data_IF_552617319442
#
_entry.id   IF_552617319442
#
_cell.length_a   1.000
_cell.length_b   1.000
_cell.length_c   1.000
_cell.angle_alpha   90.00
_cell.angle_beta   90.00
_cell.angle_gamma   90.00
#
_symmetry.space_group_name_H-M   'P 1'
#
loop_
_entity.id
_entity.type
_entity.pdbx_description
1 polymer ?
#
# COMPACT_ATOMS: atom_id res chain seq x y z
N UNK A 1 -16.56 -14.91 -11.50
CA UNK A 1 -16.42 -15.27 -10.33
C UNK A 1 -17.36 -15.61 -9.74
N UNK A 2 -17.70 -16.86 -8.51
CA UNK A 2 -18.65 -17.48 -8.14
C UNK A 2 -18.76 -16.38 -7.09
N UNK A 3 -20.42 -15.94 -6.34
CA UNK A 3 -20.90 -15.07 -5.77
C UNK A 3 -20.17 -15.77 -4.55
N UNK A 4 -20.07 -16.71 -4.25
CA UNK A 4 -18.96 -16.80 -2.65
C UNK A 4 -17.55 -16.38 -2.68
N UNK A 5 -16.94 -16.01 -3.77
CA UNK A 5 -16.06 -15.35 -3.30
C UNK A 5 -15.82 -13.81 -3.45
N UNK A 6 -16.63 -13.27 -3.98
CA UNK A 6 -17.29 -11.92 -3.60
C UNK A 6 -17.61 -11.83 -2.16
N UNK A 7 -18.26 -12.82 -1.41
CA UNK A 7 -18.87 -12.45 -0.19
C UNK A 7 -17.21 -12.27 0.81
N UNK A 8 -17.07 -13.37 0.35
CA UNK A 8 -15.36 -13.41 1.39
C UNK A 8 -14.55 -12.23 1.32
N UNK A 9 -14.12 -11.66 0.04
CA UNK A 9 -13.85 -10.46 -0.22
C UNK A 9 -14.76 -9.15 0.71
N UNK A 10 -15.63 -9.20 0.58
CA UNK A 10 -15.90 -7.95 1.15
C UNK A 10 -16.65 -8.46 3.00
N UNK A 11 -16.40 -9.64 3.12
CA UNK A 11 -16.44 -9.36 4.66
C UNK A 11 -14.80 -9.15 5.19
N UNK A 12 -14.17 -9.60 4.78
CA UNK A 12 -12.28 -9.56 4.79
C UNK A 12 -12.28 -7.83 4.68
N UNK A 13 -12.72 -7.19 3.54
CA UNK A 13 -12.40 -5.79 3.46
C UNK A 13 -13.30 -4.95 4.47
N UNK A 14 -14.57 -4.99 4.56
CA UNK A 14 -15.35 -4.52 5.71
C UNK A 14 -15.41 -4.66 7.35
N UNK A 15 -14.21 -5.66 7.83
CA UNK A 15 -13.56 -5.78 8.77
C UNK A 15 -12.34 -4.97 8.87
N UNK A 16 -11.33 -4.93 8.04
CA UNK A 16 -10.61 -3.59 7.56
C UNK A 16 -10.52 -2.20 8.01
N UNK A 17 -11.67 -2.09 7.52
CA UNK A 17 -12.61 -0.76 7.71
C UNK A 17 -12.93 -0.36 8.84
N UNK A 18 -13.31 -1.70 9.43
CA UNK A 18 -14.01 -1.15 11.16
C UNK A 18 -12.71 -0.92 12.21
N UNK A 19 -11.83 -1.87 11.94
CA UNK A 19 -10.64 -1.57 12.06
C UNK A 19 -9.77 -0.14 12.50
N UNK A 20 -9.99 0.23 10.60
CA UNK A 20 -9.29 1.54 11.00
C UNK A 20 -10.53 2.63 11.69
N UNK A 21 -11.34 2.71 11.44
CA UNK A 21 -12.24 3.58 11.80
C UNK A 21 -12.44 3.59 13.43
N UNK A 22 -12.66 2.61 14.35
CA UNK A 22 -12.39 2.41 15.82
C UNK A 22 -10.87 3.14 16.06
N UNK A 23 -9.58 2.47 15.37
CA UNK A 23 -8.33 3.36 15.51
C UNK A 23 -8.44 4.98 15.26
N UNK A 24 -9.01 5.45 14.38
CA UNK A 24 -9.85 7.04 14.25
C UNK A 24 -10.53 7.47 14.93
N UNK A 25 -11.44 7.12 15.89
CA UNK A 25 -12.52 7.34 16.64
C UNK A 25 -11.45 7.37 18.33
N UNK A 26 -10.42 6.72 18.38
CA UNK A 26 -9.62 6.92 19.43
C UNK A 26 -8.57 7.74 19.44
N UNK A 27 -8.18 8.25 18.04
CA UNK A 27 -7.30 8.93 17.95
C UNK A 27 -7.43 10.46 17.90
N UNK A 28 -9.28 10.63 17.28
CA UNK A 28 -10.01 12.03 17.19
C UNK A 28 -10.10 12.11 18.94
N UNK A 29 -10.61 11.99 19.64
CA UNK A 29 -11.04 11.81 21.11
C UNK A 29 -9.49 11.84 21.51
N UNK A 30 -8.53 11.18 21.23
CA UNK A 30 -7.07 11.78 21.69
C UNK A 30 -6.97 13.29 21.49
N UNK A 31 -6.15 13.36 20.38
CA UNK A 31 -6.12 14.65 19.81
C UNK A 31 -6.89 15.56 19.73
N UNK A 32 -8.34 15.71 20.01
CA UNK A 32 -8.86 16.47 20.54
C UNK A 32 -9.64 16.70 21.86
N UNK A 33 -9.03 16.01 23.00
CA UNK A 33 -9.07 16.06 23.98
C UNK A 33 -8.83 17.67 24.75
N UNK A 34 -9.14 17.92 25.30
CA UNK A 34 -8.81 19.26 26.16
C UNK A 34 -7.20 19.34 27.21
N UNK A 35 -6.66 17.53 27.61
CA UNK A 35 -5.33 18.03 27.89
C UNK A 35 -4.15 17.87 26.84
N UNK A 36 -4.97 17.95 25.98
CA UNK A 36 -3.73 17.34 24.30
C UNK A 36 -3.76 18.84 24.03
N UNK A 37 -4.69 19.26 23.92
CA UNK A 37 -5.11 20.42 23.30
C UNK A 37 -4.39 21.79 24.11
N UNK A 38 -4.43 21.79 25.48
CA UNK A 38 -3.93 22.90 26.44
C UNK A 38 -2.14 22.03 26.86
N UNK A 39 -1.73 21.28 26.26
CA UNK A 39 0.00 20.68 25.84
C UNK A 39 0.43 20.93 24.61
N UNK A 40 -0.68 20.87 23.09
CA UNK A 40 0.01 21.60 22.32
C UNK A 40 0.22 23.08 22.21
N UNK A 41 -0.84 23.62 23.30
CA UNK A 41 -1.18 24.84 22.74
C UNK A 41 0.73 25.41 23.44
N UNK A 42 1.10 24.97 24.98
CA UNK A 42 2.03 25.43 25.63
C UNK A 42 2.95 24.89 24.86
N UNK A 43 3.00 24.12 24.17
CA UNK A 43 4.22 23.51 23.15
C UNK A 43 4.44 24.75 22.29
N UNK A 44 3.48 25.16 21.46
CA UNK A 44 4.02 26.20 20.81
C UNK A 44 3.88 27.71 21.50
N UNK A 45 3.70 28.31 22.64
CA UNK A 45 4.01 29.28 23.97
C UNK A 45 5.36 28.93 23.87
N UNK A 46 6.22 27.59 24.19
CA UNK A 46 7.35 27.39 24.29
C UNK A 46 8.19 27.86 23.46
N UNK A 47 8.03 27.89 21.99
CA UNK A 47 8.79 27.50 20.91
C UNK A 47 8.68 29.34 20.43
N UNK A 48 10.11 29.68 20.67
CA UNK A 48 10.50 31.20 20.13
C UNK A 48 9.64 31.94 18.62
N UNK A 49 9.89 30.63 17.70
CA UNK A 49 9.31 31.04 16.33
C UNK A 49 8.00 31.13 16.11
N UNK A 50 7.46 30.10 16.86
CA UNK A 50 5.73 30.17 16.96
C UNK A 50 5.50 31.39 17.89
N UNK A 51 5.88 31.46 19.33
CA UNK A 51 5.20 32.24 19.58
C UNK A 51 5.77 34.15 19.22
N UNK A 52 6.78 34.29 18.38
CA UNK A 52 7.23 35.81 17.53
C UNK A 52 6.13 35.95 16.66
N UNK A 53 5.22 35.21 15.96
CA UNK A 53 4.69 34.81 15.21
C UNK A 53 3.15 34.79 15.55
N UNK A 54 2.44 35.04 17.00
CA UNK A 54 1.34 34.74 17.32
C UNK A 54 0.91 33.67 16.71
N UNK A 55 1.60 32.36 16.72
CA UNK A 55 0.76 31.31 16.55
C UNK A 55 0.72 30.05 17.50
N UNK A 56 1.07 30.83 18.55
CA UNK A 56 0.76 30.11 20.14
C UNK A 56 -0.65 30.58 20.41
N UNK A 57 -1.53 30.44 19.78
CA UNK A 57 -3.00 30.45 19.99
C UNK A 57 -4.06 29.38 19.40
N UNK A 58 -5.41 29.45 20.03
CA UNK A 58 -6.15 27.79 20.36
C UNK A 58 -6.89 27.55 18.42
N UNK A 59 -6.67 28.55 17.83
CA UNK A 59 -6.92 28.50 16.13
C UNK A 59 -5.74 27.59 15.49
N UNK A 60 -4.85 28.30 15.86
CA UNK A 60 -3.40 27.43 15.19
C UNK A 60 -3.50 25.94 15.76
N UNK A 61 -3.50 25.68 16.70
CA UNK A 61 -3.46 24.47 17.69
C UNK A 61 -4.40 23.77 16.95
N UNK A 62 -5.38 24.59 16.47
CA UNK A 62 -6.73 23.22 15.82
C UNK A 62 -6.49 23.26 14.30
N UNK A 63 -5.87 23.67 13.82
CA UNK A 63 -5.59 23.47 12.18
C UNK A 63 -4.36 22.92 12.55
N UNK A 64 -3.41 22.96 13.04
CA UNK A 64 -2.07 21.97 13.26
C UNK A 64 -2.94 20.54 13.69
N UNK A 65 -3.40 20.30 14.17
CA UNK A 65 -4.45 18.79 14.74
C UNK A 65 -5.10 18.49 13.38
N UNK A 66 -6.16 19.57 12.79
CA UNK A 66 -6.79 18.54 11.61
C UNK A 66 -5.74 18.41 10.59
N UNK A 67 -4.89 19.28 10.47
CA UNK A 67 -3.97 18.79 9.15
C UNK A 67 -2.92 17.33 9.77
N UNK A 68 -2.24 17.14 11.30
CA UNK A 68 -2.09 15.90 11.36
C UNK A 68 -2.99 14.60 11.04
N UNK A 69 -4.35 14.80 11.46
CA UNK A 69 -5.90 14.00 11.25
C UNK A 69 -5.89 13.71 9.68
N UNK A 70 -6.08 14.62 8.58
CA UNK A 70 -5.87 14.28 7.53
C UNK A 70 -5.23 13.62 6.91
N UNK A 71 -3.76 13.96 7.35
CA UNK A 71 -2.38 13.09 6.55
C UNK A 71 -3.05 11.62 7.03
N UNK A 72 -3.29 11.37 8.66
CA UNK A 72 -3.66 10.02 9.15
C UNK A 72 -4.51 9.46 8.19
N UNK A 73 -5.57 9.90 8.13
CA UNK A 73 -6.59 9.65 7.27
C UNK A 73 -6.53 9.35 6.10
N UNK A 74 -5.59 9.96 4.82
CA UNK A 74 -4.87 9.62 3.69
C UNK A 74 -3.92 8.09 3.78
N UNK A 75 -2.89 8.30 5.04
CA UNK A 75 -2.44 6.87 5.51
C UNK A 75 -2.99 5.58 5.54
N UNK A 76 -3.95 5.63 6.40
CA UNK A 76 -5.21 4.78 6.61
C UNK A 76 -6.03 3.86 5.74
N UNK A 77 -6.44 5.17 4.77
CA UNK A 77 -6.91 4.92 3.67
C UNK A 77 -6.28 3.88 2.48
N UNK A 78 -4.79 4.24 2.54
CA UNK A 78 -3.97 3.85 1.76
C UNK A 78 -3.55 1.87 2.25
N UNK A 79 -3.28 2.29 3.51
CA UNK A 79 -3.10 0.88 3.64
C UNK A 79 -4.10 0.25 3.93
N UNK A 80 -5.74 0.31 3.96
CA UNK A 80 -6.54 -0.49 3.45
C UNK A 80 -6.87 -0.39 1.80
N UNK A 81 -6.33 -0.06 1.00
CA UNK A 81 -7.03 -0.20 -0.38
C UNK A 81 -5.52 -0.76 -0.69
N UNK A 82 -4.36 -0.97 -0.39
CA UNK A 82 -3.25 -1.37 -0.29
C UNK A 82 -4.03 -3.43 -0.08
N UNK A 83 -4.30 -3.32 0.74
CA UNK A 83 -5.00 -5.12 1.33
C UNK A 83 -5.97 -5.45 0.39
N UNK A 84 -6.59 -4.91 -0.47
CA UNK A 84 -8.21 -5.50 -1.11
C UNK A 84 -7.36 -6.25 -2.05
N UNK A 85 -6.17 -5.84 -3.11
CA UNK A 85 -5.91 -7.19 -4.03
C UNK A 85 -5.20 -8.11 -3.51
N UNK A 86 -4.81 -7.99 -2.37
CA UNK A 86 -4.27 -9.42 -1.66
C UNK A 86 -5.78 -10.11 -1.04
N UNK A 87 -6.60 -9.49 -1.10
CA UNK A 87 -7.82 -10.58 -0.40
C UNK A 87 -8.46 -11.30 -1.71
N UNK A 88 -8.59 -10.18 -2.93
CA UNK A 88 -8.91 -10.80 -4.46
C UNK A 88 -8.12 -11.99 -4.61
N UNK A 89 -6.62 -11.85 -5.20
CA UNK A 89 -5.78 -12.79 -4.83
C UNK A 89 -5.78 -14.29 -3.84
N UNK A 90 -6.49 -14.32 -2.80
CA UNK A 90 -6.38 -15.27 -1.14
C UNK A 90 -7.52 -15.84 -1.83
N UNK A 91 -9.07 -14.61 -2.30
CA UNK A 91 -10.07 -15.60 -2.56
C UNK A 91 -9.87 -16.68 -3.95
N UNK A 92 -9.27 -15.97 -4.57
CA UNK A 92 -9.42 -16.39 -6.40
C UNK A 92 -8.41 -17.82 -6.17
N UNK A 93 -7.51 -17.50 -5.66
CA UNK A 93 -6.44 -19.08 -5.69
C UNK A 93 -6.94 -19.80 -4.68
N UNK A 94 -7.30 -19.23 -3.96
CA UNK A 94 -7.78 -20.11 -2.67
C UNK A 94 -6.73 -20.14 -1.73
N UNK A 95 -5.66 -19.60 -1.53
CA UNK A 95 -4.36 -19.04 -0.59
C UNK A 95 -4.85 -18.44 0.22
N UNK A 96 -4.37 -18.73 1.81
CA UNK A 96 -4.29 -17.66 3.12
C UNK A 96 -3.73 -16.51 2.34
N UNK A 97 -4.08 -15.34 2.85
CA UNK A 97 -3.38 -13.83 2.56
C UNK A 97 -2.23 -13.40 3.23
N UNK A 98 -1.67 -14.05 4.30
CA UNK A 98 -0.40 -14.28 4.47
C UNK A 98 0.63 -14.91 3.74
N UNK A 99 0.08 -15.43 2.97
CA UNK A 99 0.93 -16.47 2.24
C UNK A 99 1.12 -15.40 0.41
N UNK A 100 0.09 -15.04 0.13
CA UNK A 100 -0.01 -14.02 -0.75
C UNK A 100 1.18 -12.93 -0.32
N UNK A 101 1.31 -12.35 0.51
CA UNK A 101 1.91 -11.16 1.04
C UNK A 101 3.19 -11.77 1.39
N UNK A 102 4.30 -11.78 0.54
CA UNK A 102 5.87 -12.16 0.46
C UNK A 102 6.73 -11.06 1.28
N UNK A 103 7.68 -10.98 1.78
CA UNK A 103 8.54 -10.35 2.55
C UNK A 103 9.79 -10.90 1.93
N UNK A 104 10.72 -9.66 1.79
CA UNK A 104 11.91 -9.56 0.98
C UNK A 104 13.08 -8.64 1.73
N UNK A 105 13.83 -8.92 2.12
CA UNK A 105 14.70 -7.84 3.37
C UNK A 105 14.14 -6.69 3.81
N UNK A 106 12.87 -7.26 4.26
CA UNK A 106 12.49 -6.00 4.84
C UNK A 106 11.52 -5.03 4.13
N UNK A 107 11.45 -5.57 3.27
CA UNK A 107 10.37 -4.86 1.96
C UNK A 107 9.03 -6.14 1.94
N UNK A 108 7.73 -5.67 1.62
CA UNK A 108 6.43 -6.90 1.45
C UNK A 108 5.96 -6.10 0.07
N UNK A 109 5.87 -7.68 -0.98
CA UNK A 109 5.08 -7.47 -2.05
C UNK A 109 3.85 -7.54 -1.93
N UNK A 110 3.38 -6.81 -2.33
CA UNK A 110 1.80 -6.42 -2.53
C UNK A 110 0.98 -7.94 -3.02
N UNK A 111 1.47 -8.77 -3.75
CA UNK A 111 1.40 -10.28 -3.95
C UNK A 111 2.22 -10.63 -4.82
N UNK A 112 2.62 -11.85 -3.94
CA UNK A 112 3.14 -13.14 -4.85
C UNK A 112 2.40 -14.67 -4.68
N UNK A 113 2.00 -14.52 -6.18
CA UNK A 113 1.78 -16.07 -6.61
C UNK A 113 2.62 -16.82 -6.84
N UNK A 114 3.18 -17.89 -6.03
CA UNK A 114 4.35 -19.00 -6.14
C UNK A 114 3.75 -20.13 -6.96
N UNK A 115 3.69 -20.89 -8.23
CA UNK A 115 3.32 -22.00 -8.70
C UNK A 115 2.79 -22.84 -7.66
N UNK A 116 3.79 -23.18 -6.67
CA UNK A 116 3.44 -24.40 -6.17
C UNK A 116 2.44 -24.63 -4.74
N UNK A 117 1.78 -22.79 -4.78
CA UNK A 117 0.75 -22.72 -4.06
C UNK A 117 -0.40 -23.21 -4.90
N UNK A 118 -0.40 -23.30 -6.23
CA UNK A 118 -1.73 -22.64 -6.95
C UNK A 118 -1.86 -24.09 -7.66
N UNK A 119 -3.02 -24.17 -7.69
CA UNK A 119 -4.15 -25.47 -8.12
C UNK A 119 -3.39 -25.58 -10.00
N UNK A 120 -3.43 -26.82 -10.18
CA UNK A 120 -2.84 -27.03 -11.73
C UNK A 120 -3.55 -26.01 -13.28
N UNK A 121 -4.68 -25.86 -12.49
CA UNK A 121 -5.76 -25.24 -13.48
C UNK A 121 -5.25 -23.61 -13.57
N UNK A 122 -5.40 -23.05 -12.35
CA UNK A 122 -4.44 -21.77 -12.16
C UNK A 122 -3.13 -21.73 -12.43
N UNK A 123 -2.43 -22.55 -12.21
CA UNK A 123 -1.24 -22.47 -12.36
C UNK A 123 -0.99 -22.22 -14.25
N UNK A 124 -1.54 -23.06 -14.51
CA UNK A 124 -1.75 -22.85 -15.97
C UNK A 124 -2.16 -21.63 -16.91
N UNK A 125 -3.56 -21.19 -15.52
CA UNK A 125 -3.97 -19.73 -16.66
C UNK A 125 -2.77 -19.07 -16.70
N UNK A 126 -2.31 -18.51 -15.19
CA UNK A 126 -1.39 -17.60 -14.69
C UNK A 126 -0.30 -17.37 -15.73
N UNK A 127 0.76 -19.02 -15.88
CA UNK A 127 1.73 -18.89 -17.17
C UNK A 127 1.13 -18.72 -18.44
N UNK A 128 0.43 -19.09 -19.11
CA UNK A 128 -0.13 -18.56 -20.31
C UNK A 128 -0.69 -17.01 -20.20
N UNK A 129 -0.78 -16.53 -19.06
CA UNK A 129 -0.91 -15.21 -19.19
C UNK A 129 0.28 -14.26 -19.18
N UNK A 130 1.11 -14.55 -17.82
CA UNK A 130 2.64 -14.31 -18.37
C UNK A 130 3.24 -14.22 -19.61
N UNK A 131 3.26 -16.20 -20.30
CA UNK A 131 4.12 -16.27 -21.81
C UNK A 131 3.70 -14.68 -22.78
N UNK A 132 2.47 -14.23 -22.39
CA UNK A 132 2.15 -13.13 -23.29
C UNK A 132 2.95 -11.76 -22.76
N UNK A 133 3.33 -11.56 -21.57
CA UNK A 133 4.39 -10.44 -21.15
C UNK A 133 5.86 -10.89 -21.67
N UNK A 134 6.18 -11.66 -21.70
CA UNK A 134 7.49 -12.57 -21.95
C UNK A 134 7.97 -12.76 -20.78
N UNK A 135 7.22 -13.75 -19.87
CA UNK A 135 7.58 -14.40 -18.57
C UNK A 135 8.92 -15.30 -19.41
N UNK A 136 10.32 -15.58 -18.58
CA UNK A 136 10.40 -17.09 -18.77
C UNK A 136 9.43 -18.08 -18.21
N UNK A 137 9.95 -19.29 -19.75
CA UNK A 137 9.10 -20.48 -19.08
C UNK A 137 9.52 -21.11 -17.58
N UNK A 138 10.77 -20.91 -17.02
CA UNK A 138 10.82 -21.26 -16.01
C UNK A 138 10.76 -20.52 -14.38
N UNK A 139 10.29 -19.68 -14.97
CA UNK A 139 9.42 -18.48 -13.60
C UNK A 139 8.78 -19.34 -12.90
N UNK A 140 9.17 -19.20 -11.33
CA UNK A 140 8.27 -20.45 -10.21
C UNK A 140 7.14 -19.31 -10.24
N UNK A 141 6.66 -18.06 -10.23
CA UNK A 141 5.59 -17.32 -10.11
C UNK A 141 4.99 -16.28 -10.65
N UNK A 142 4.93 -15.40 -10.08
CA UNK A 142 4.57 -13.70 -10.62
C UNK A 142 5.35 -13.23 -9.40
N UNK A 143 5.60 -11.72 -9.10
CA UNK A 143 5.33 -10.70 -7.46
C UNK A 143 4.86 -9.73 -8.37
N UNK A 144 3.57 -9.03 -8.22
CA UNK A 144 3.16 -8.02 -8.08
C UNK A 144 3.10 -6.71 -7.21
N UNK A 145 3.52 -5.72 -7.65
CA UNK A 145 3.50 -4.57 -6.71
C UNK A 145 2.58 -3.80 -7.41
N UNK A 146 1.71 -3.21 -6.48
CA UNK A 146 0.56 -2.32 -6.95
C UNK A 146 0.74 -0.78 -6.41
N UNK A 147 0.50 0.00 -7.75
CA UNK A 147 0.78 1.89 -7.30
C UNK A 147 -0.60 2.33 -7.92
N UNK A 148 -1.19 3.07 -6.66
CA UNK A 148 -2.90 3.70 -7.10
C UNK A 148 -2.10 5.05 -8.21
N UNK A 149 -1.47 5.31 -7.64
CA UNK A 149 -0.82 6.90 -8.33
C UNK A 149 0.66 6.88 -8.14
N UNK A 150 1.83 6.96 -9.66
CA UNK A 150 2.75 6.40 -9.78
C UNK A 150 3.09 8.11 -9.90
N UNK A 151 3.67 8.62 -8.65
CA UNK A 151 5.09 9.84 -8.73
C UNK A 151 5.84 9.82 -9.27
N UNK A 152 6.62 10.01 -10.73
CA UNK A 152 7.73 9.83 -10.98
C UNK A 152 9.16 10.76 -10.19
N UNK A 153 8.48 11.84 -9.53
CA UNK A 153 9.50 12.91 -8.94
C UNK A 153 10.01 12.34 -7.68
N UNK A 154 9.00 11.05 -7.36
CA UNK A 154 10.21 10.24 -5.72
C UNK A 154 10.46 9.29 -5.86
N UNK A 155 11.94 9.65 -6.13
CA UNK A 155 13.28 9.26 -6.88
C UNK A 155 13.43 7.85 -5.54
N UNK A 156 13.27 8.12 -4.04
CA UNK A 156 13.32 6.99 -3.17
C UNK A 156 12.78 6.07 -3.33
N UNK A 157 10.75 6.09 -3.79
CA UNK A 157 10.07 5.25 -3.87
C UNK A 157 10.31 4.44 -5.42
N UNK A 158 11.16 5.20 -6.42
CA UNK A 158 11.48 4.23 -7.84
C UNK A 158 12.30 3.53 -7.40
N UNK A 159 13.40 4.12 -6.48
CA UNK A 159 14.33 3.06 -6.38
C UNK A 159 13.94 1.92 -5.75
N UNK A 160 13.16 2.35 -4.56
CA UNK A 160 12.81 1.04 -3.79
C UNK A 160 11.83 0.19 -4.76
N UNK A 161 11.60 0.01 -5.71
CA UNK A 161 10.43 -0.52 -6.64
C UNK A 161 11.11 -0.91 -7.32
N UNK A 162 12.52 -0.64 -8.00
CA UNK A 162 13.60 -0.97 -8.75
C UNK A 162 14.24 -2.22 -7.87
N UNK A 163 14.54 -2.00 -6.80
CA UNK A 163 14.95 -3.00 -5.68
C UNK A 163 14.34 -4.05 -5.70
N UNK A 164 12.82 -3.63 -5.43
CA UNK A 164 11.66 -4.94 -5.15
C UNK A 164 11.83 -5.75 -6.46
N UNK A 165 12.07 -5.43 -8.06
CA UNK A 165 12.26 -5.94 -9.11
C UNK A 165 13.40 -6.76 -8.76
N UNK A 166 14.63 -6.61 -8.28
CA UNK A 166 15.59 -7.35 -7.72
C UNK A 166 15.24 -8.71 -6.77
N UNK A 167 14.82 -8.12 -5.92
CA UNK A 167 14.39 -9.30 -4.87
C UNK A 167 13.39 -10.64 -5.83
N UNK A 168 12.43 -10.20 -6.28
CA UNK A 168 11.27 -10.74 -6.97
C UNK A 168 12.22 -12.06 -7.76
N UNK A 169 12.97 -11.38 -8.75
CA UNK A 169 13.70 -11.77 -9.70
C UNK A 169 14.63 -12.74 -9.08
N UNK A 170 15.31 -12.58 -7.89
CA UNK A 170 16.59 -13.53 -7.31
C UNK A 170 15.40 -14.87 -6.49
N UNK A 171 13.97 -14.81 -6.31
CA UNK A 171 13.59 -15.51 -5.95
C UNK A 171 13.32 -16.51 -7.22
N UNK A 172 13.09 -16.39 -8.21
CA UNK A 172 13.14 -16.66 -9.92
C UNK A 172 11.68 -16.20 -9.98
N UNK A 173 10.98 -15.32 -9.53
CA UNK A 173 9.17 -14.61 -9.67
C UNK A 173 9.31 -13.91 -10.85
N UNK A 174 8.58 -13.98 -11.42
CA UNK A 174 8.18 -12.68 -13.03
C UNK A 174 7.67 -11.32 -12.05
N UNK A 175 8.42 -10.12 -12.17
CA UNK A 175 7.89 -8.87 -11.64
C UNK A 175 6.72 -8.30 -12.02
N UNK A 176 5.90 -7.78 -11.95
CA UNK A 176 4.97 -7.50 -12.51
C UNK A 176 4.92 -5.24 -11.56
N UNK A 177 4.55 -4.67 -12.59
CA UNK A 177 4.00 -3.46 -11.82
C UNK A 177 2.53 -2.76 -12.42
N UNK A 178 1.85 -3.04 -11.62
CA UNK A 178 0.11 -2.77 -11.58
C UNK A 178 -0.18 -1.25 -10.91
N UNK A 179 -0.14 -0.55 -12.38
CA UNK A 179 -0.45 0.80 -12.13
C UNK A 179 -1.65 1.33 -12.24
N UNK A 180 -2.50 1.42 -11.21
CA UNK A 180 -4.04 2.32 -11.72
C UNK A 180 -4.29 3.65 -12.33
N UNK A 181 -3.61 4.36 -11.84
CA UNK A 181 -3.72 5.45 -12.77
C UNK A 181 -2.51 5.86 -14.05
N UNK A 182 -3.75 6.52 -15.09
CA UNK A 182 -2.96 6.64 -16.52
C UNK A 182 -2.63 7.71 -16.28
N UNK A 183 -3.27 8.49 -15.52
CA UNK A 183 -2.28 10.53 -15.28
C UNK A 183 -1.02 10.86 -14.87
N UNK A 184 -1.10 9.39 -13.75
CA UNK A 184 0.58 10.07 -13.37
C UNK A 184 1.92 9.48 -14.44
N UNK A 185 2.04 8.32 -15.05
CA UNK A 185 2.96 7.84 -15.39
C UNK A 185 4.22 8.49 -16.24
N UNK A 186 5.16 8.78 -16.13
CA UNK A 186 6.17 9.30 -16.91
C UNK A 186 6.87 8.40 -17.89
N UNK A 187 7.21 8.70 -19.13
CA UNK A 187 8.01 7.87 -19.87
C UNK A 187 9.17 6.88 -19.22
N UNK A 188 10.21 8.06 -18.32
CA UNK A 188 10.90 7.61 -18.23
C UNK A 188 11.30 6.99 -16.78
N UNK A 189 9.97 7.09 -15.92
CA UNK A 189 10.20 6.46 -14.80
C UNK A 189 9.19 4.59 -15.01
N UNK A 190 8.62 4.85 -15.82
CA UNK A 190 7.84 3.45 -16.87
C UNK A 190 9.35 2.64 -17.52
N UNK A 191 10.45 3.49 -18.39
CA UNK A 191 11.23 3.12 -18.55
C UNK A 191 12.81 2.53 -18.08
N UNK A 192 12.55 3.08 -16.75
CA UNK A 192 13.68 2.69 -15.33
C UNK A 192 13.07 1.16 -15.07
N UNK A 193 11.34 0.86 -14.83
CA UNK A 193 10.89 -0.04 -14.37
C UNK A 193 11.43 -1.02 -15.41
N UNK A 194 10.73 -0.94 -16.70
CA UNK A 194 10.97 -1.91 -17.57
C UNK A 194 12.30 -2.51 -17.41
N UNK A 195 13.62 -1.71 -17.41
CA UNK A 195 14.90 -2.08 -17.19
C UNK A 195 14.87 -3.01 -15.96
N UNK A 196 14.33 -2.55 -15.39
CA UNK A 196 14.51 -3.56 -13.82
C UNK A 196 13.46 -4.76 -14.02
N UNK A 197 12.63 -4.94 -14.45
CA UNK A 197 11.83 -6.08 -14.26
C UNK A 197 11.69 -6.58 -15.73
#
# INVERSE_FOLDING_TARGET
>A
MPNHDLSLIETRFLKEIRHHLEGWKRKIEQDFSKGNFDKELAELAGDPVYHKFAFDCPEYVFVRLMGRMSISVGRRLGEIYDKVPRFVASARFDIAPEQVAEKFTGLELDIGLRFDLLGDEDKAHVSKVLERYGAPKEAAGVGIEIRYNFNPNDSARLRKDVDMAGYVKAENLYPVYLIYSAISPRDDAIGRLKRAG
#
